data_IF_505430501462
#
_entry.id   IF_505430501462
#
_cell.length_a   1.000
_cell.length_b   1.000
_cell.length_c   1.000
_cell.angle_alpha   90.00
_cell.angle_beta   90.00
_cell.angle_gamma   90.00
#
_symmetry.space_group_name_H-M   'P 1'
#
loop_
_entity.id
_entity.type
_entity.pdbx_description
1 polymer ?
#
# COMPACT_ATOMS: atom_id res chain seq x y z
N UNK A 1 -4.88 1.50 4.22
CA UNK A 1 -3.65 2.38 3.29
C UNK A 1 -4.25 2.30 1.92
N UNK A 2 -4.98 1.47 1.15
CA UNK A 2 -5.60 1.11 -0.31
C UNK A 2 -6.67 2.07 -0.12
N UNK A 3 -7.57 1.74 1.01
CA UNK A 3 -8.79 2.61 1.76
C UNK A 3 -8.22 4.44 1.51
N UNK A 4 -7.72 4.26 2.52
CA UNK A 4 -7.21 5.34 2.96
C UNK A 4 -6.10 6.37 2.55
N UNK A 5 -5.14 5.91 1.56
CA UNK A 5 -4.14 6.50 1.58
C UNK A 5 -2.86 6.40 1.61
N UNK A 6 -2.93 7.04 3.26
CA UNK A 6 -2.05 6.76 4.56
C UNK A 6 -2.14 5.70 5.76
N UNK A 7 -1.75 5.63 6.25
CA UNK A 7 -1.81 4.85 7.85
C UNK A 7 -0.28 5.21 8.81
N UNK A 8 -1.17 5.32 10.11
CA UNK A 8 0.16 5.44 10.69
C UNK A 8 0.46 4.23 11.76
N UNK A 9 1.34 3.75 11.85
CA UNK A 9 1.64 2.61 12.24
C UNK A 9 3.42 2.46 13.10
N UNK A 10 3.56 1.07 13.75
CA UNK A 10 5.15 0.80 14.31
C UNK A 10 5.52 0.97 12.70
N UNK A 11 7.09 1.14 13.14
CA UNK A 11 7.98 1.39 11.76
C UNK A 11 8.16 0.15 11.74
N UNK A 12 8.53 -0.84 12.32
CA UNK A 12 8.88 -2.27 11.82
C UNK A 12 7.46 -2.62 11.28
N UNK A 13 6.28 -2.43 11.13
CA UNK A 13 5.05 -2.84 10.56
C UNK A 13 5.13 -2.53 9.13
N UNK A 14 5.20 -0.64 9.24
CA UNK A 14 5.10 -0.16 7.75
C UNK A 14 6.83 -0.63 6.49
N UNK A 15 7.83 -1.02 7.26
CA UNK A 15 8.51 -1.53 6.85
C UNK A 15 8.30 -2.68 6.25
N UNK A 16 7.51 -3.81 7.12
CA UNK A 16 7.32 -5.05 6.47
C UNK A 16 5.76 -5.05 5.08
N UNK A 17 4.76 -3.54 5.24
CA UNK A 17 3.78 -3.46 4.53
C UNK A 17 4.45 -3.25 3.43
N UNK A 18 5.50 -2.28 2.96
CA UNK A 18 5.87 -1.90 1.89
C UNK A 18 6.17 -3.04 0.65
N UNK A 19 6.95 -4.10 0.51
CA UNK A 19 7.00 -4.64 -0.46
C UNK A 19 5.87 -5.50 -0.65
N UNK A 20 4.94 -5.88 0.39
CA UNK A 20 3.42 -6.50 -0.23
C UNK A 20 2.73 -5.53 -0.77
N UNK A 21 3.04 -4.46 -0.46
CA UNK A 21 1.69 -3.59 -1.28
C UNK A 21 2.62 -2.91 -2.64
N UNK A 22 3.95 -2.75 -2.52
CA UNK A 22 4.12 -2.61 -3.66
C UNK A 22 4.20 -3.62 -4.45
N UNK A 23 3.92 -5.32 -4.65
CA UNK A 23 3.83 -5.99 -5.53
C UNK A 23 2.27 -6.81 -5.50
N UNK A 24 1.41 -5.64 -4.83
CA UNK A 24 -0.18 -5.50 -4.82
C UNK A 24 -0.16 -4.61 -6.17
N UNK A 25 0.20 -3.38 -5.52
CA UNK A 25 0.42 -2.31 -7.06
C UNK A 25 0.71 -2.27 -8.09
N UNK A 26 1.83 -3.74 -8.35
CA UNK A 26 2.38 -3.97 -9.40
C UNK A 26 1.48 -4.19 -10.46
N UNK A 27 0.76 -5.75 -9.42
CA UNK A 27 -0.34 -6.80 -10.21
C UNK A 27 -1.75 -5.82 -10.59
N UNK A 28 -1.86 -4.37 -10.07
CA UNK A 28 -2.73 -3.96 -10.43
C UNK A 28 -2.73 -3.12 -11.67
N UNK A 29 -1.36 -2.86 -11.67
CA UNK A 29 -0.74 -2.25 -12.96
C UNK A 29 -0.95 -3.01 -14.35
N UNK A 30 -0.91 -4.20 -13.81
CA UNK A 30 -0.90 -5.36 -15.02
C UNK A 30 -2.46 -5.37 -15.49
N UNK A 31 -2.95 -5.33 -14.90
CA UNK A 31 -5.05 -5.45 -14.82
C UNK A 31 -5.22 -6.59 -15.24
N UNK A 32 -5.24 -7.89 -16.01
CA UNK A 32 -5.59 -8.81 -16.39
C UNK A 32 -6.53 -9.45 -14.97
N UNK A 33 -7.04 -10.40 -15.87
CA UNK A 33 -8.37 -11.39 -14.66
C UNK A 33 -7.57 -11.83 -13.97
N UNK A 34 -5.97 -12.59 -14.16
CA UNK A 34 -5.58 -13.75 -13.16
C UNK A 34 -4.90 -12.44 -12.45
N UNK A 35 -4.34 -11.20 -12.64
CA UNK A 35 -4.00 -10.48 -11.61
C UNK A 35 -4.49 -10.01 -10.61
N UNK A 36 -5.86 -9.62 -10.69
CA UNK A 36 -7.24 -9.53 -10.16
C UNK A 36 -7.30 -10.78 -9.40
N UNK A 37 -7.61 -11.78 -9.37
CA UNK A 37 -7.51 -13.25 -8.83
C UNK A 37 -6.90 -13.40 -7.63
N UNK A 38 -5.32 -13.28 -8.35
CA UNK A 38 -4.00 -13.12 -7.18
C UNK A 38 -4.38 -12.22 -6.18
N UNK A 39 -4.43 -10.77 -6.58
CA UNK A 39 -4.67 -9.62 -5.36
C UNK A 39 -5.74 -10.10 -4.72
N UNK A 40 -7.19 -10.50 -5.04
CA UNK A 40 -8.57 -10.44 -4.07
C UNK A 40 -8.04 -11.65 -2.92
N UNK A 41 -7.13 -12.46 -3.11
CA UNK A 41 -7.14 -13.04 -2.32
C UNK A 41 -6.30 -12.96 -0.76
N UNK A 42 -5.35 -11.51 -1.23
CA UNK A 42 -5.01 -10.53 0.01
C UNK A 42 -5.89 -9.49 0.34
N UNK A 43 -6.79 -8.79 -0.78
CA UNK A 43 -7.10 -8.05 0.01
C UNK A 43 -8.89 -8.35 -0.30
N UNK A 44 -9.12 -8.86 1.54
CA UNK A 44 -10.52 -9.42 1.73
C UNK A 44 -11.98 -8.28 1.52
N UNK A 45 -11.50 -6.92 1.58
CA UNK A 45 -12.32 -6.10 0.79
C UNK A 45 -12.58 -6.13 -0.38
N UNK A 46 -14.11 -5.78 -1.27
CA UNK A 46 -14.42 -6.09 -2.30
C UNK A 46 -14.16 -4.30 -2.79
N UNK A 47 -14.73 -3.72 -2.31
CA UNK A 47 -14.20 -2.14 -2.35
C UNK A 47 -12.63 -1.73 -2.52
N UNK A 48 -12.22 -1.93 -1.43
CA UNK A 48 -10.31 -2.01 -1.38
C UNK A 48 -10.01 -2.22 -2.63
N UNK A 49 -10.24 -3.54 -2.85
CA UNK A 49 -9.78 -4.43 -4.39
C UNK A 49 -10.33 -3.82 -5.59
N UNK A 50 -11.16 -3.45 -5.65
CA UNK A 50 -11.88 -2.47 -6.75
C UNK A 50 -11.16 -1.21 -6.42
N UNK A 51 -11.08 -0.14 -5.88
CA UNK A 51 -10.06 0.86 -5.76
C UNK A 51 -8.57 0.43 -6.31
N UNK A 52 -7.94 -0.46 -5.77
CA UNK A 52 -6.97 -1.09 -6.02
C UNK A 52 -6.86 -1.21 -7.84
N UNK A 53 -7.67 -1.61 -8.53
CA UNK A 53 -7.17 -1.83 -9.76
C UNK A 53 -8.04 -0.57 -10.86
N UNK A 54 -8.97 0.24 -10.33
CA UNK A 54 -9.62 1.43 -11.10
C UNK A 54 -9.04 2.72 -11.01
N UNK A 55 -8.66 2.78 -9.56
CA UNK A 55 -7.69 3.84 -9.15
C UNK A 55 -6.36 4.08 -9.20
N UNK A 56 -5.51 2.81 -8.37
CA UNK A 56 -4.03 2.87 -7.99
C UNK A 56 -3.29 2.40 -8.96
N UNK A 57 -3.94 1.50 -9.42
CA UNK A 57 -3.24 0.84 -10.86
C UNK A 57 -3.02 1.54 -11.98
N UNK A 58 -4.15 2.48 -12.33
CA UNK A 58 -3.95 3.36 -13.42
C UNK A 58 -2.83 4.64 -13.17
N UNK A 59 -2.98 4.70 -11.81
CA UNK A 59 -2.17 6.18 -11.22
C UNK A 59 -0.41 5.77 -11.13
N UNK A 60 -0.85 4.61 -11.27
CA UNK A 60 1.04 4.54 -11.15
C UNK A 60 1.83 3.56 -12.85
N UNK A 61 0.90 3.85 -13.69
CA UNK A 61 0.98 3.01 -14.82
C UNK A 61 2.51 3.27 -15.46
N UNK A 62 2.97 4.65 -15.07
CA UNK A 62 4.07 5.14 -15.87
C UNK A 62 5.38 4.80 -14.80
N UNK A 63 4.96 4.53 -13.43
CA UNK A 63 5.82 4.55 -12.68
C UNK A 63 6.68 3.27 -12.64
N UNK A 64 7.97 3.29 -12.50
CA UNK A 64 8.75 1.18 -12.55
C UNK A 64 8.77 1.14 -10.63
N UNK A 65 8.00 1.03 -9.95
CA UNK A 65 8.40 0.86 -8.24
C UNK A 65 8.65 2.10 -7.73
N UNK A 66 8.83 1.72 -6.37
CA UNK A 66 8.57 2.94 -5.05
C UNK A 66 7.24 3.68 -4.70
N UNK A 67 6.03 2.57 -4.66
CA UNK A 67 4.50 3.29 -5.32
C UNK A 67 4.05 4.06 -3.72
N UNK A 68 4.88 3.16 -2.41
CA UNK A 68 4.76 3.87 -1.50
C UNK A 68 6.03 4.77 -0.20
N UNK A 69 5.76 5.51 0.40
CA UNK A 69 7.07 6.13 1.36
C UNK A 69 6.54 5.92 2.60
N UNK A 70 7.66 5.55 3.29
CA UNK A 70 7.50 5.70 5.04
C UNK A 70 8.02 6.85 5.74
N UNK A 71 7.44 8.13 6.67
CA UNK A 71 8.09 8.70 7.29
C UNK A 71 8.20 8.45 8.60
N UNK A 72 9.38 8.83 9.24
CA UNK A 72 9.10 8.53 11.11
C UNK A 72 8.83 9.75 11.34
N UNK A 73 7.31 8.87 12.48
CA UNK A 73 6.94 10.09 12.77
C UNK A 73 6.83 10.15 14.22
N UNK A 74 8.13 9.77 15.30
CA UNK A 74 8.48 9.95 16.64
C UNK A 74 8.30 8.55 17.23
N UNK A 75 8.21 8.08 18.71
CA UNK A 75 8.31 7.41 19.35
C UNK A 75 6.32 7.35 19.86
N UNK A 76 6.04 6.40 20.72
CA UNK A 76 4.45 6.11 20.69
C UNK A 76 4.54 6.51 22.74
N UNK A 77 3.55 7.31 22.84
CA UNK A 77 3.83 7.42 24.43
C UNK A 77 3.36 6.26 25.33
N UNK A 78 3.92 5.81 26.29
CA UNK A 78 3.46 4.77 26.86
C UNK A 78 4.46 3.31 26.56
N UNK A 79 4.28 2.54 25.50
CA UNK A 79 5.55 2.03 25.32
C UNK A 79 6.68 1.84 24.79
N UNK A 80 7.24 3.18 24.28
CA UNK A 80 8.12 3.88 23.47
C UNK A 80 8.45 3.41 22.11
N UNK A 81 7.64 2.36 21.55
CA UNK A 81 7.26 2.39 20.16
C UNK A 81 7.47 3.06 19.07
N UNK A 82 8.70 2.61 18.46
CA UNK A 82 9.28 3.85 16.98
C UNK A 82 8.29 3.76 16.06
N UNK A 83 6.99 5.24 15.73
CA UNK A 83 5.96 4.88 14.47
C UNK A 83 6.45 5.22 13.58
N UNK A 84 5.99 5.31 12.60
CA UNK A 84 5.89 5.67 10.90
C UNK A 84 4.86 5.79 10.56
N UNK A 85 4.41 6.78 9.52
CA UNK A 85 3.37 6.89 8.54
C UNK A 85 3.82 6.52 7.23
N UNK A 86 2.93 5.48 6.87
CA UNK A 86 3.33 4.89 5.57
C UNK A 86 2.17 5.62 4.49
N UNK A 87 2.15 5.40 3.29
CA UNK A 87 1.64 6.58 2.59
C UNK A 87 1.87 5.95 0.72
N UNK A 88 0.56 6.24 0.03
CA UNK A 88 1.07 6.36 -1.40
C UNK A 88 1.56 7.66 -2.03
N UNK A 89 2.59 7.39 -2.53
CA UNK A 89 2.90 8.55 -3.49
C UNK A 89 1.79 9.12 -4.20
N UNK A 90 1.99 10.41 -4.09
CA UNK A 90 0.94 11.33 -4.49
C UNK A 90 1.41 11.60 -6.11
N UNK A 91 2.85 12.06 -6.01
CA UNK A 91 3.65 12.32 -7.04
C UNK A 91 4.86 12.54 -7.10
#
# INVERSE_FOLDING_TARGET
LIESGAIETTEAKAKELRPFVEKLITKAKTGTLHARRLAIRHVQKRAAADKLFQEIGPRYATRNGGYTRILKTGHRHGDGAEMARIELIAE
#
